data_IF_302951908598
#
_entry.id   IF_302951908598
#
_cell.length_a   1.000
_cell.length_b   1.000
_cell.length_c   1.000
_cell.angle_alpha   90.00
_cell.angle_beta   90.00
_cell.angle_gamma   90.00
#
_symmetry.space_group_name_H-M   'P 1'
#
loop_
_entity.id
_entity.type
_entity.pdbx_description
1 polymer ?
#
# COMPACT_ATOMS: atom_id res chain seq x y z
N UNK A 1 -12.22 -4.48 4.98
CA UNK A 1 -11.56 -5.55 4.99
C UNK A 1 -10.06 -5.54 5.35
N UNK A 2 -9.50 -4.51 5.34
CA UNK A 2 -8.07 -4.56 5.57
C UNK A 2 -7.94 -3.80 6.28
N UNK A 3 -8.39 -2.86 7.37
CA UNK A 3 -8.56 -2.53 8.47
C UNK A 3 -8.63 -3.33 9.65
N UNK A 4 -9.55 -4.14 9.86
CA UNK A 4 -9.75 -5.22 10.33
C UNK A 4 -8.50 -6.38 10.55
N UNK A 5 -7.90 -6.68 9.73
CA UNK A 5 -7.07 -7.82 9.76
C UNK A 5 -5.79 -6.89 9.83
N UNK A 6 -5.15 -5.60 9.57
CA UNK A 6 -4.04 -5.57 9.71
C UNK A 6 -3.97 -4.50 11.18
N UNK A 7 -5.60 -4.41 12.13
CA UNK A 7 -5.61 -3.89 13.36
C UNK A 7 -5.31 -5.65 14.26
N UNK A 8 -5.95 -6.46 13.78
CA UNK A 8 -5.27 -7.74 14.37
C UNK A 8 -3.70 -8.11 14.17
N UNK A 9 -3.48 -7.60 12.98
CA UNK A 9 -1.80 -8.06 13.21
C UNK A 9 -1.43 -7.39 14.30
N UNK A 10 -1.68 -6.34 14.75
CA UNK A 10 -0.84 -5.39 15.67
C UNK A 10 -1.14 -5.50 16.76
N UNK A 11 -2.00 -6.20 16.96
CA UNK A 11 -2.07 -6.91 18.30
C UNK A 11 -1.70 -8.06 18.54
N UNK A 12 -1.50 -8.77 17.57
CA UNK A 12 -1.17 -10.05 17.93
C UNK A 12 0.34 -10.65 17.48
N UNK A 13 0.92 -9.60 16.29
CA UNK A 13 2.10 -10.29 15.96
C UNK A 13 2.44 -8.60 14.81
N UNK A 14 2.82 -7.89 16.07
CA UNK A 14 3.52 -6.27 15.49
C UNK A 14 4.93 -6.71 14.69
N UNK A 15 5.40 -7.34 14.91
CA UNK A 15 6.74 -7.53 14.15
C UNK A 15 7.14 -7.78 12.39
N UNK A 16 5.00 -7.62 12.02
CA UNK A 16 5.46 -7.92 10.98
C UNK A 16 4.66 -6.76 10.04
N UNK A 17 4.31 -5.52 10.71
CA UNK A 17 3.65 -4.18 10.41
C UNK A 17 5.19 -3.82 9.69
N UNK A 18 5.38 -2.59 9.03
CA UNK A 18 6.36 -2.08 8.34
C UNK A 18 6.88 -1.16 9.47
N UNK A 19 7.84 -0.76 9.80
CA UNK A 19 8.03 0.75 10.64
C UNK A 19 9.35 1.34 10.11
N UNK A 20 8.69 3.13 10.74
CA UNK A 20 9.64 3.59 9.61
C UNK A 20 11.03 3.64 9.74
N UNK A 21 11.83 3.66 8.69
CA UNK A 21 13.19 3.61 8.91
C UNK A 21 13.59 4.97 7.89
N UNK A 22 14.91 5.60 8.57
CA UNK A 22 15.22 6.68 7.86
C UNK A 22 15.78 6.51 6.75
N UNK A 23 15.43 7.08 5.91
CA UNK A 23 16.01 6.97 4.23
C UNK A 23 15.09 5.37 3.31
N UNK A 24 14.14 5.41 4.22
CA UNK A 24 12.88 4.57 3.81
C UNK A 24 11.75 4.73 3.06
N UNK A 25 10.81 4.63 2.80
CA UNK A 25 9.18 4.94 2.14
C UNK A 25 8.81 5.71 3.82
N UNK A 26 7.82 6.86 3.49
CA UNK A 26 7.01 7.51 4.87
C UNK A 26 5.76 6.39 5.03
N UNK A 27 5.93 6.09 5.86
CA UNK A 27 4.53 5.12 6.68
C UNK A 27 3.98 5.58 7.84
N UNK A 28 2.62 5.31 7.49
CA UNK A 28 1.82 5.95 8.02
C UNK A 28 0.79 4.80 8.36
N UNK A 29 0.66 5.11 9.95
CA UNK A 29 -0.19 3.20 10.62
C UNK A 29 -0.17 2.49 10.27
N UNK A 30 -1.02 1.57 10.28
CA UNK A 30 -0.45 -0.13 9.94
C UNK A 30 -0.13 -0.16 8.74
N UNK A 31 0.99 -0.68 8.08
CA UNK A 31 1.11 -0.93 6.84
C UNK A 31 1.75 -2.52 6.93
N UNK A 32 1.62 -3.70 5.73
CA UNK A 32 2.24 -4.42 5.65
C UNK A 32 3.03 -4.38 4.40
N UNK A 33 4.30 -4.73 4.76
CA UNK A 33 5.41 -4.64 3.51
C UNK A 33 5.56 -6.23 3.02
N UNK A 34 5.22 -7.29 1.88
CA UNK A 34 6.32 -8.23 1.63
C UNK A 34 7.99 -7.95 1.66
N UNK A 35 8.68 -8.57 2.06
CA UNK A 35 10.13 -8.14 1.86
C UNK A 35 10.76 -8.24 0.37
N UNK A 36 9.95 -8.93 -0.12
CA UNK A 36 10.21 -8.77 -1.86
C UNK A 36 9.57 -8.12 -2.81
N UNK A 37 8.84 -6.79 -2.16
CA UNK A 37 8.30 -5.66 -2.65
C UNK A 37 9.44 -4.76 -3.05
N UNK A 38 9.45 -4.18 -3.92
CA UNK A 38 10.41 -2.62 -4.43
C UNK A 38 9.48 -1.46 -3.73
N UNK A 39 9.80 -0.84 -3.00
CA UNK A 39 9.39 0.28 -2.55
C UNK A 39 10.26 1.94 -2.84
N UNK A 40 10.15 2.42 -3.49
CA UNK A 40 10.75 3.77 -3.25
C UNK A 40 10.65 4.89 -1.82
N UNK A 41 11.91 5.13 -1.54
CA UNK A 41 11.75 6.41 -0.22
C UNK A 41 11.24 7.38 -0.27
N UNK A 42 10.90 7.85 -1.69
CA UNK A 42 10.08 8.54 -1.63
C UNK A 42 7.93 8.96 -1.73
N UNK A 43 7.94 7.31 -1.89
CA UNK A 43 6.49 6.64 -1.36
C UNK A 43 6.26 7.24 0.09
N UNK A 44 4.67 7.27 -0.13
CA UNK A 44 4.09 7.61 0.93
C UNK A 44 3.08 6.23 1.31
N UNK A 45 3.18 5.57 2.18
CA UNK A 45 2.07 4.55 2.54
C UNK A 45 1.26 4.90 3.87
N UNK A 46 -0.14 4.09 3.46
CA UNK A 46 -0.74 4.09 5.02
C UNK A 46 -2.09 5.49 5.31
N UNK A 47 -3.08 5.19 5.77
CA UNK A 47 -3.06 3.98 6.87
C UNK A 47 -3.72 3.13 6.39
N UNK A 48 -3.22 2.18 6.60
CA UNK A 48 -4.21 0.32 6.17
C UNK A 48 -3.51 0.12 5.17
N UNK A 49 -2.60 -0.62 5.05
CA UNK A 49 -2.09 -0.78 3.10
C UNK A 49 -1.21 -2.20 3.35
N UNK A 50 -1.71 -3.00 2.27
CA UNK A 50 -1.02 -4.19 1.71
C UNK A 50 -0.48 -4.41 1.02
N UNK A 51 0.98 -4.68 1.19
CA UNK A 51 2.02 -4.70 -0.37
C UNK A 51 1.96 -6.16 -0.70
N UNK A 52 1.70 -6.42 -1.49
CA UNK A 52 2.08 -8.06 -2.04
C UNK A 52 3.40 -8.15 -2.33
N UNK A 53 3.80 -9.83 -2.75
CA UNK A 53 4.83 -9.97 -3.10
C UNK A 53 5.32 -9.62 -4.54
N UNK A 54 6.53 -9.18 -4.93
CA UNK A 54 7.02 -8.35 -5.99
C UNK A 54 6.19 -7.53 -6.86
N UNK A 55 5.81 -6.54 -5.72
CA UNK A 55 4.99 -5.40 -6.07
C UNK A 55 6.15 -4.04 -6.49
N UNK A 56 6.32 -3.81 -7.31
CA UNK A 56 6.84 -2.03 -7.19
C UNK A 56 6.12 -1.21 -7.32
N UNK A 57 6.69 -0.13 -6.47
CA UNK A 57 6.22 1.03 -6.11
C UNK A 57 7.25 2.01 -6.62
N UNK A 58 6.97 2.96 -6.99
CA UNK A 58 7.48 4.25 -8.07
C UNK A 58 7.59 5.64 -7.35
N UNK A 59 8.56 6.31 -7.24
CA UNK A 59 8.75 7.32 -7.13
C UNK A 59 7.36 8.53 -6.71
N UNK A 60 7.34 8.95 -5.33
CA UNK A 60 6.29 10.02 -4.97
C UNK A 60 4.65 9.09 -5.27
N UNK A 61 4.80 7.93 -5.11
CA UNK A 61 3.45 7.17 -4.77
C UNK A 61 2.84 7.29 -3.78
N UNK A 62 1.16 7.27 -3.77
CA UNK A 62 0.73 7.71 -2.69
C UNK A 62 -0.14 6.53 -2.36
N UNK A 63 -0.52 5.28 -1.45
CA UNK A 63 -1.39 4.40 -1.24
C UNK A 63 -2.29 4.35 0.44
N UNK A 64 -3.19 4.86 0.58
CA UNK A 64 -3.86 4.65 1.39
C UNK A 64 -5.13 3.41 1.23
N UNK A 65 -5.81 3.34 2.37
CA UNK A 65 -6.50 2.33 2.54
C UNK A 65 -7.22 1.27 1.59
N UNK A 66 -5.98 0.56 1.12
CA UNK A 66 -5.56 0.20 -0.08
C UNK A 66 -5.18 -1.43 -0.16
N UNK A 67 -5.42 -2.15 -0.90
CA UNK A 67 -4.70 -3.53 -1.04
C UNK A 67 -3.80 -3.91 -2.60
N UNK A 68 -2.74 -4.10 -2.16
CA UNK A 68 -1.61 -4.22 -3.43
C UNK A 68 -1.39 -5.41 -3.95
N UNK A 69 -2.14 -6.50 -4.82
CA UNK A 69 -1.80 -8.06 -4.71
C UNK A 69 -0.62 -7.98 -5.22
N UNK A 70 -0.38 -9.66 -5.47
CA UNK A 70 1.16 -10.13 -6.11
C UNK A 70 1.65 -9.30 -7.51
N UNK A 71 2.59 -8.95 -7.78
CA UNK A 71 2.76 -8.36 -9.09
C UNK A 71 2.54 -7.36 -9.93
N UNK A 72 1.61 -6.52 -8.78
CA UNK A 72 1.41 -5.47 -9.30
C UNK A 72 2.35 -4.21 -9.28
N UNK A 73 2.25 -3.59 -10.22
CA UNK A 73 3.54 -2.28 -10.63
C UNK A 73 2.61 -1.18 -10.15
N UNK A 74 3.13 -0.03 -9.50
CA UNK A 74 2.60 1.60 -9.09
C UNK A 74 3.75 2.40 -9.89
N UNK A 75 3.41 3.07 -11.06
CA UNK A 75 4.73 3.91 -11.78
C UNK A 75 4.74 4.92 -10.38
N UNK A 76 5.63 5.98 -11.30
CA UNK A 76 5.73 7.19 -10.39
C UNK A 76 4.36 8.00 -10.16
N UNK A 77 4.25 8.56 -9.60
CA UNK A 77 3.55 10.18 -9.03
C UNK A 77 2.13 9.51 -9.23
N UNK A 78 1.51 7.87 -9.17
CA UNK A 78 0.62 7.39 -8.84
C UNK A 78 -0.25 8.16 -7.59
N UNK A 79 -1.72 7.89 -7.25
CA UNK A 79 -2.30 7.80 -6.12
C UNK A 79 -3.36 6.98 -6.03
N UNK A 80 -3.37 5.68 -4.91
CA UNK A 80 -4.09 4.42 -4.86
C UNK A 80 -5.05 4.87 -3.46
N UNK A 81 -6.39 4.99 -3.64
CA UNK A 81 -6.84 5.58 -2.54
C UNK A 81 -8.41 4.59 -2.11
N UNK A 82 -8.55 3.89 -1.15
CA UNK A 82 -9.53 3.00 -1.17
C UNK A 82 -10.20 1.49 -1.94
N UNK A 83 -8.85 0.74 -2.61
CA UNK A 83 -9.15 0.35 -3.53
C UNK A 83 -8.42 -1.01 -3.17
N UNK A 84 -9.08 -2.10 -3.97
CA UNK A 84 -7.99 -3.14 -4.70
C UNK A 84 -7.30 -3.15 -6.11
N UNK A 85 -5.33 -3.31 -5.86
CA UNK A 85 -5.53 -3.41 -6.99
C UNK A 85 -5.19 -5.21 -7.21
N UNK A 86 -5.02 -5.91 -8.40
CA UNK A 86 -5.52 -6.76 -8.94
C UNK A 86 -3.75 -7.37 -8.88
N UNK A 87 -3.94 -8.82 -9.20
CA UNK A 87 -2.43 -9.68 -9.51
C UNK A 87 -1.60 -8.96 -11.14
N UNK A 88 -0.37 -8.89 -10.80
CA UNK A 88 0.27 -8.37 -11.89
C UNK A 88 -0.79 -7.23 -12.90
N UNK A 89 -1.06 -6.32 -12.21
CA UNK A 89 -1.76 -5.15 -12.86
C UNK A 89 -1.17 -3.94 -12.50
N UNK A 90 -0.76 -2.98 -13.96
CA UNK A 90 -0.19 -1.69 -13.86
C UNK A 90 -0.91 -0.82 -13.58
N UNK A 91 -0.94 0.03 -12.30
CA UNK A 91 -0.71 1.52 -12.77
C UNK A 91 -0.06 2.18 -13.28
N UNK A 92 -0.80 3.14 -14.65
CA UNK A 92 0.26 4.20 -15.14
C UNK A 92 0.93 5.32 -14.56
N UNK A 93 1.85 6.03 -14.91
CA UNK A 93 2.19 7.87 -14.21
C UNK A 93 1.04 8.36 -14.18
N UNK A 94 1.10 9.11 -13.06
CA UNK A 94 0.18 10.02 -12.68
C UNK A 94 -1.28 9.92 -12.64
N UNK A 95 -1.46 8.70 -12.70
CA UNK A 95 -2.85 7.99 -12.58
C UNK A 95 -3.26 7.98 -10.86
N UNK A 96 -4.67 8.42 -10.96
CA UNK A 96 -5.30 8.40 -9.56
C UNK A 96 -6.19 7.26 -9.41
N UNK A 97 -6.89 6.19 -8.67
CA UNK A 97 -7.40 5.27 -8.85
C UNK A 97 -8.09 5.28 -7.31
N UNK A 98 -9.24 5.73 -7.67
CA UNK A 98 -9.86 5.96 -6.40
C UNK A 98 -11.35 5.00 -5.86
N UNK A 99 -11.45 4.20 -5.27
CA UNK A 99 -12.89 3.23 -4.92
C UNK A 99 -13.02 4.35 -3.73
N UNK A 100 -15.00 3.68 -3.87
CA UNK A 100 -15.43 4.36 -2.72
C UNK A 100 -15.23 4.06 -1.79
N UNK A 101 -15.56 4.77 -0.63
CA UNK A 101 -15.62 4.39 1.00
C UNK A 101 -16.20 3.70 1.43
N UNK A 102 -17.63 3.92 1.16
CA UNK A 102 -18.51 3.24 1.66
C UNK A 102 -19.94 4.22 1.13
N UNK A 103 -20.60 3.78 -0.66
CA UNK A 103 -21.60 4.04 -0.23
C UNK A 103 -23.19 4.02 0.61
N UNK A 104 -23.61 5.21 1.39
CA UNK A 104 -24.58 4.95 2.35
C UNK A 104 -25.61 4.17 1.26
N UNK A 105 -25.75 2.92 1.27
CA UNK A 105 -27.12 2.28 1.06
C UNK A 105 -27.10 0.83 2.33
#
# INVERSE_FOLDING_TARGET
>A
ANRLYLSCYSQCHPERLAQNQPGGPSIRGNVYIHPTASVDPSAVLGPNVSIGKGVAIGAGVRVRESIILHGASLQDHTCVLNSIVGWDSTIGRWARVEGTPSDPN
#
